data_IF_394744981273
#
_entry.id   IF_394744981273
#
_cell.length_a   1.000
_cell.length_b   1.000
_cell.length_c   1.000
_cell.angle_alpha   90.00
_cell.angle_beta   90.00
_cell.angle_gamma   90.00
#
_symmetry.space_group_name_H-M   'P 1'
#
loop_
_entity.id
_entity.type
_entity.pdbx_description
1 polymer ?
#
# COMPACT_ATOMS: atom_id res chain seq x y z
N UNK A 1 -4.17 -19.07 -20.38
CA UNK A 1 -5.19 -17.67 -21.01
C UNK A 1 -4.59 -17.42 -19.99
N UNK A 2 -4.41 -16.05 -19.55
CA UNK A 2 -3.79 -15.42 -18.66
C UNK A 2 -5.06 -14.42 -18.36
N UNK A 3 -5.56 -14.44 -17.32
CA UNK A 3 -6.84 -13.80 -16.65
C UNK A 3 -5.41 -12.44 -16.17
N UNK A 4 -5.81 -11.24 -16.60
CA UNK A 4 -5.83 -9.80 -16.31
C UNK A 4 -6.75 -9.00 -16.31
N UNK A 5 -6.78 -8.71 -14.59
CA UNK A 5 -7.67 -7.69 -14.24
C UNK A 5 -6.87 -5.92 -13.77
N UNK A 6 -8.01 -5.60 -14.12
CA UNK A 6 -7.98 -3.93 -13.99
C UNK A 6 -8.44 -3.07 -12.43
N UNK A 7 -7.02 -2.55 -11.41
CA UNK A 7 -7.54 -2.12 -10.28
C UNK A 7 -7.44 -0.94 -10.86
N UNK A 8 -8.18 0.24 -10.55
CA UNK A 8 -8.37 1.56 -10.63
C UNK A 8 -7.67 2.00 -8.81
N UNK A 9 -6.85 3.28 -9.04
CA UNK A 9 -6.04 3.42 -7.91
C UNK A 9 -6.19 5.34 -7.73
N UNK A 10 -6.82 5.50 -7.07
CA UNK A 10 -7.72 6.68 -6.94
C UNK A 10 -6.74 7.84 -6.14
N UNK A 11 -5.86 8.52 -6.16
CA UNK A 11 -5.27 9.41 -5.11
C UNK A 11 -5.94 10.52 -4.03
N UNK A 12 -6.18 10.41 -2.98
CA UNK A 12 -6.88 11.49 -2.38
C UNK A 12 -6.32 12.58 -2.20
N UNK A 13 -7.25 13.76 -2.53
CA UNK A 13 -6.67 15.01 -2.23
C UNK A 13 -6.16 15.36 -1.52
N UNK A 14 -4.97 16.34 -1.38
CA UNK A 14 -4.13 16.87 -0.59
C UNK A 14 -3.03 15.46 -0.69
N UNK A 15 -2.50 14.63 -1.27
CA UNK A 15 -1.79 12.87 -1.04
C UNK A 15 -1.23 12.85 -2.65
N UNK A 16 -1.07 14.08 -3.38
CA UNK A 16 -0.80 13.89 -4.78
C UNK A 16 0.92 13.90 -4.83
N UNK A 17 1.62 14.33 -4.07
CA UNK A 17 2.69 14.12 -3.52
C UNK A 17 3.31 12.73 -3.15
N UNK A 18 2.40 11.81 -2.82
CA UNK A 18 2.42 10.19 -2.39
C UNK A 18 2.28 9.67 -3.56
N UNK A 19 3.82 9.17 -3.58
CA UNK A 19 3.69 7.47 -4.65
C UNK A 19 2.70 6.73 -5.23
N UNK A 20 2.17 6.43 -6.34
CA UNK A 20 1.00 5.14 -6.54
C UNK A 20 2.09 3.85 -6.23
N UNK A 21 1.12 2.65 -5.62
CA UNK A 21 2.18 1.54 -5.21
C UNK A 21 3.06 0.88 -6.71
N UNK A 22 3.67 0.41 -6.30
CA UNK A 22 4.14 -0.21 -7.03
C UNK A 22 5.14 -1.73 -7.06
N UNK A 23 5.63 -2.29 -7.91
CA UNK A 23 6.47 -3.47 -7.96
C UNK A 23 8.19 -2.73 -7.75
N UNK A 24 8.68 -3.44 -6.90
CA UNK A 24 9.61 -3.44 -6.55
C UNK A 24 11.05 -3.81 -7.27
N UNK A 25 10.16 -5.30 -8.20
CA UNK A 25 10.84 -5.88 -8.95
C UNK A 25 9.99 -6.82 -9.88
N UNK A 26 10.15 -7.10 -11.06
CA UNK A 26 9.43 -7.81 -12.40
C UNK A 26 8.35 -9.01 -11.70
N UNK A 27 9.15 -9.92 -11.06
CA UNK A 27 8.65 -10.44 -10.21
C UNK A 27 8.06 -10.66 -9.11
N UNK A 28 7.95 -9.10 -8.41
CA UNK A 28 7.66 -9.43 -7.10
C UNK A 28 5.87 -9.21 -6.89
N UNK A 29 5.76 -9.97 -6.20
CA UNK A 29 4.34 -10.65 -5.61
C UNK A 29 3.01 -9.66 -5.33
N UNK A 30 3.76 -8.98 -4.83
CA UNK A 30 2.84 -7.16 -4.45
C UNK A 30 3.35 -6.13 -5.04
N UNK A 31 2.52 -5.40 -4.66
CA UNK A 31 3.21 -3.63 -4.68
C UNK A 31 2.93 -3.44 -3.24
N UNK A 32 4.48 -2.17 -3.14
CA UNK A 32 4.55 -1.86 -2.28
C UNK A 32 3.29 -0.56 -1.67
N UNK A 33 3.31 -0.36 -0.59
CA UNK A 33 2.54 0.91 -0.01
C UNK A 33 3.37 1.92 0.82
N UNK A 34 2.78 3.59 0.38
CA UNK A 34 3.49 4.52 0.67
C UNK A 34 2.75 4.84 2.19
N UNK A 35 3.38 5.51 3.46
CA UNK A 35 2.78 5.88 4.03
C UNK A 35 2.86 7.31 4.05
N UNK A 36 1.27 8.01 3.35
CA UNK A 36 0.68 9.43 3.41
C UNK A 36 0.72 9.99 5.05
N UNK A 37 1.55 10.50 5.52
CA UNK A 37 1.76 10.99 7.21
C UNK A 37 2.31 12.56 6.49
N UNK A 38 1.64 13.79 7.36
CA UNK A 38 1.71 14.69 7.44
C UNK A 38 2.94 15.24 7.96
N UNK A 39 3.51 14.45 9.01
CA UNK A 39 5.11 14.62 9.76
C UNK A 39 5.14 13.23 10.37
N UNK A 40 6.52 13.57 11.08
CA UNK A 40 7.14 11.90 11.32
C UNK A 40 5.95 11.07 12.38
N UNK A 41 5.81 9.57 12.40
CA UNK A 41 4.93 9.04 13.36
C UNK A 41 5.74 7.95 14.12
N UNK A 42 6.33 8.24 15.56
CA UNK A 42 7.39 7.75 16.11
C UNK A 42 6.62 6.81 16.99
N UNK A 43 6.72 5.33 16.25
CA UNK A 43 5.80 4.25 17.39
C UNK A 43 7.05 3.57 18.96
N UNK A 44 6.46 3.13 19.69
CA UNK A 44 7.63 3.04 20.82
C UNK A 44 7.37 1.43 20.71
N UNK A 45 8.04 0.67 21.47
CA UNK A 45 7.60 -1.08 21.74
C UNK A 45 6.43 -1.43 22.42
N UNK A 46 5.89 -1.78 21.36
CA UNK A 46 4.33 -2.63 21.39
C UNK A 46 3.22 -1.50 20.84
N UNK A 47 3.38 -0.49 20.82
CA UNK A 47 2.60 0.51 19.84
C UNK A 47 1.95 0.42 18.59
N UNK A 48 0.81 0.82 18.56
CA UNK A 48 0.20 0.29 16.86
C UNK A 48 -0.23 1.60 16.29
N UNK A 49 -0.10 2.19 15.33
CA UNK A 49 -0.58 3.02 14.12
C UNK A 49 -2.07 2.43 12.81
N UNK A 50 -2.52 3.17 12.42
CA UNK A 50 -2.72 3.09 11.37
C UNK A 50 -2.10 4.52 10.84
N UNK A 51 -1.62 3.91 9.69
CA UNK A 51 -0.93 4.96 8.98
C UNK A 51 -1.59 5.43 7.54
N UNK A 52 -2.05 6.11 7.07
CA UNK A 52 -2.88 6.27 6.17
C UNK A 52 -1.68 6.28 4.80
N UNK A 53 -2.63 5.39 3.79
CA UNK A 53 -1.90 5.66 2.42
C UNK A 53 -2.14 6.66 1.22
N UNK A 54 -3.12 7.26 1.82
CA UNK A 54 -3.32 8.46 0.88
C UNK A 54 -4.04 8.24 -0.60
N UNK A 55 -5.01 6.67 -0.68
CA UNK A 55 -5.29 6.21 -1.66
C UNK A 55 -6.68 5.69 -1.24
N UNK A 56 -7.09 4.96 -2.67
CA UNK A 56 -8.57 4.26 -2.56
C UNK A 56 -7.86 3.57 -3.73
N UNK A 57 -8.79 2.02 -3.52
CA UNK A 57 -8.93 1.06 -4.55
C UNK A 57 -10.01 0.68 -4.98
N UNK A 58 -10.20 1.03 -6.24
CA UNK A 58 -12.01 -0.01 -6.91
C UNK A 58 -10.87 -1.75 -7.36
N UNK A 59 -11.68 -2.26 -6.65
CA UNK A 59 -11.60 -4.07 -6.84
C UNK A 59 -12.53 -3.99 -7.81
N UNK A 60 -12.27 -4.90 -8.64
CA UNK A 60 -13.28 -5.94 -9.46
C UNK A 60 -14.04 -7.05 -8.64
N UNK A 61 -15.00 -7.45 -9.10
CA UNK A 61 -16.11 -8.14 -8.86
C UNK A 61 -15.44 -9.64 -8.29
N UNK A 62 -15.46 -10.22 -6.98
CA UNK A 62 -14.53 -11.59 -7.01
C UNK A 62 -13.01 -11.51 -7.08
N UNK A 63 -12.88 -10.22 -6.24
CA UNK A 63 -11.36 -9.92 -5.99
C UNK A 63 -11.23 -9.27 -4.60
N UNK A 64 -9.98 -9.61 -3.79
CA UNK A 64 -9.92 -8.93 -2.42
C UNK A 64 -8.49 -8.07 -2.80
N UNK A 65 -8.19 -7.03 -2.00
CA UNK A 65 -6.84 -6.64 -1.81
C UNK A 65 -6.56 -7.19 -0.57
N UNK A 66 -4.72 -8.12 -0.38
CA UNK A 66 -4.79 -8.15 0.83
C UNK A 66 -3.41 -7.18 1.07
N UNK A 67 -3.18 -6.62 2.71
CA UNK A 67 -2.29 -5.98 3.45
C UNK A 67 -1.39 -6.93 3.97
N UNK A 68 -0.50 -7.29 3.70
CA UNK A 68 0.73 -7.85 4.34
C UNK A 68 2.06 -7.01 4.73
N UNK A 69 2.82 -7.73 5.78
CA UNK A 69 3.89 -7.18 6.07
C UNK A 69 5.05 -7.04 5.10
N UNK A 70 5.70 -6.14 4.81
CA UNK A 70 6.66 -6.08 4.52
C UNK A 70 8.13 -7.06 5.24
N UNK A 71 8.71 -8.13 4.80
CA UNK A 71 9.35 -9.41 5.66
C UNK A 71 10.38 -8.72 6.50
N UNK A 72 11.10 -7.75 5.72
CA UNK A 72 12.43 -6.87 5.96
C UNK A 72 12.41 -5.58 7.24
N UNK A 73 10.72 -5.28 7.44
CA UNK A 73 10.35 -4.38 8.54
C UNK A 73 9.90 -5.48 9.84
N UNK A 74 9.31 -6.58 9.39
CA UNK A 74 8.89 -7.37 10.13
C UNK A 74 9.34 -8.12 11.32
N UNK A 75 10.97 -8.51 10.79
CA UNK A 75 11.55 -9.13 11.51
C UNK A 75 12.50 -8.39 12.32
N UNK A 76 12.52 -7.10 12.00
CA UNK A 76 13.49 -6.06 13.02
C UNK A 76 12.58 -5.80 14.07
#
# INVERSE_FOLDING_TARGET
MILSYYVQINKLAGNEDVNLPCKMSEQASGYDLYAAVESEVVLAPGERALIPTGISLAMPDGLEAQIRPRSGLALK
#
